data_IF_944931519565
#
_entry.id   IF_944931519565
#
_cell.length_a   1.000
_cell.length_b   1.000
_cell.length_c   1.000
_cell.angle_alpha   90.00
_cell.angle_beta   90.00
_cell.angle_gamma   90.00
#
_symmetry.space_group_name_H-M   'P 1'
#
loop_
_entity.id
_entity.type
_entity.pdbx_description
1 polymer ?
#
# COMPACT_ATOMS: atom_id res chain seq x y z
N UNK A 1 70.53 34.48 -15.63
CA UNK A 1 69.94 35.13 -16.28
C UNK A 1 68.53 35.31 -15.99
N UNK A 2 68.16 36.98 -15.40
CA UNK A 2 67.65 37.52 -15.96
C UNK A 2 66.22 37.61 -16.94
N UNK A 3 65.09 38.72 -16.48
CA UNK A 3 64.99 39.41 -15.73
C UNK A 3 63.30 39.08 -15.71
N UNK A 4 62.54 39.98 -14.24
CA UNK A 4 62.73 41.25 -13.63
C UNK A 4 61.93 42.11 -14.61
N UNK A 5 60.88 42.73 -14.05
CA UNK A 5 60.01 43.17 -14.88
C UNK A 5 59.01 43.78 -14.11
N UNK A 6 59.45 45.21 -13.34
CA UNK A 6 58.88 45.53 -12.06
C UNK A 6 57.89 47.14 -12.86
N UNK A 7 56.84 47.05 -12.82
CA UNK A 7 55.48 48.62 -12.82
C UNK A 7 54.85 48.99 -11.77
N UNK A 8 54.16 50.32 -11.97
CA UNK A 8 55.20 50.91 -10.94
C UNK A 8 53.83 51.34 -9.38
N UNK A 9 54.60 51.81 -8.64
CA UNK A 9 53.52 52.62 -7.60
C UNK A 9 53.33 53.88 -7.49
N UNK A 10 52.14 54.80 -7.36
CA UNK A 10 51.72 55.79 -7.11
C UNK A 10 51.41 55.61 -5.39
N UNK A 11 52.26 57.58 -5.20
CA UNK A 11 51.83 58.04 -3.64
C UNK A 11 51.17 58.49 -3.18
N UNK A 12 51.26 58.02 -1.98
CA UNK A 12 49.95 59.12 -0.67
C UNK A 12 48.66 58.62 -0.42
N UNK A 13 47.82 58.73 0.70
CA UNK A 13 48.54 58.92 1.62
C UNK A 13 47.63 58.21 2.95
N UNK A 14 47.90 58.10 4.35
CA UNK A 14 47.47 58.32 5.33
C UNK A 14 46.97 56.71 5.84
N UNK A 15 47.36 56.37 6.81
CA UNK A 15 47.05 56.36 8.07
C UNK A 15 46.58 54.59 8.62
N UNK A 16 47.00 53.77 9.07
CA UNK A 16 46.85 52.77 10.27
C UNK A 16 46.10 53.24 10.77
N UNK A 17 44.76 52.11 10.85
CA UNK A 17 43.96 52.12 12.47
C UNK A 17 43.39 50.31 12.25
N UNK A 18 43.92 49.43 12.99
CA UNK A 18 43.07 48.31 13.70
C UNK A 18 42.91 47.35 13.04
N UNK A 19 43.54 46.54 13.27
CA UNK A 19 42.78 44.74 13.22
C UNK A 19 42.44 44.42 14.35
N UNK A 20 41.40 43.75 15.08
CA UNK A 20 41.38 42.26 14.58
C UNK A 20 40.10 41.86 14.76
N UNK A 21 39.21 41.61 14.13
CA UNK A 21 37.41 40.58 14.49
C UNK A 21 37.54 39.66 14.58
N UNK A 22 37.00 38.97 15.19
CA UNK A 22 37.35 37.34 15.49
C UNK A 22 35.43 36.78 15.41
N UNK A 23 35.45 36.16 14.47
CA UNK A 23 34.20 35.79 14.76
C UNK A 23 33.22 35.63 15.22
N UNK A 24 31.59 36.69 15.59
CA UNK A 24 31.12 37.50 16.42
C UNK A 24 30.18 36.22 16.94
N UNK A 25 30.42 36.19 18.42
CA UNK A 25 29.91 34.78 18.60
C UNK A 25 28.20 34.95 18.39
N UNK A 26 27.77 36.21 18.83
CA UNK A 26 26.08 36.81 18.41
C UNK A 26 26.05 36.24 16.90
N UNK A 27 26.85 36.13 15.73
CA UNK A 27 26.38 35.69 14.54
C UNK A 27 26.11 34.23 14.31
N UNK A 28 27.03 33.35 15.85
CA UNK A 28 27.09 32.19 15.51
C UNK A 28 25.31 31.48 16.28
N UNK A 29 25.55 32.21 17.47
CA UNK A 29 24.03 32.64 18.34
C UNK A 29 23.01 32.70 17.10
N UNK A 30 22.97 33.26 16.56
CA UNK A 30 21.66 33.92 15.57
C UNK A 30 21.60 32.66 14.39
N UNK A 31 22.69 31.84 14.01
CA UNK A 31 22.43 30.89 13.43
C UNK A 31 21.35 29.36 14.25
N UNK A 32 22.17 29.53 15.44
CA UNK A 32 21.30 28.01 16.17
C UNK A 32 20.07 28.66 16.59
N UNK A 33 19.73 29.87 16.71
CA UNK A 33 18.18 29.94 17.03
C UNK A 33 17.49 30.19 15.84
N UNK A 34 18.20 30.22 14.53
CA UNK A 34 16.97 29.98 13.04
C UNK A 34 17.00 28.81 12.78
N UNK A 35 17.85 27.71 13.06
CA UNK A 35 18.10 26.30 12.94
C UNK A 35 16.97 25.59 13.82
N UNK A 36 16.86 26.39 15.28
CA UNK A 36 15.88 25.64 16.03
C UNK A 36 14.31 26.18 15.90
N UNK A 37 13.70 27.25 15.12
CA UNK A 37 12.69 27.99 14.56
C UNK A 37 12.10 27.79 13.37
N UNK A 38 13.32 26.73 12.64
CA UNK A 38 12.72 25.63 11.44
C UNK A 38 12.44 24.49 11.58
N UNK A 39 12.93 24.46 13.04
CA UNK A 39 12.45 22.37 13.02
C UNK A 39 11.43 22.53 14.30
N UNK A 40 10.53 23.58 14.03
CA UNK A 40 8.99 23.70 14.57
C UNK A 40 7.92 23.84 13.56
N UNK A 41 8.39 23.68 12.77
CA UNK A 41 7.47 23.39 11.41
C UNK A 41 7.24 21.75 11.50
N UNK A 42 7.07 21.21 12.19
CA UNK A 42 6.71 19.47 12.61
C UNK A 42 5.75 19.65 10.82
N UNK A 43 6.51 19.44 9.90
CA UNK A 43 5.74 18.70 8.32
C UNK A 43 5.71 17.15 9.06
N UNK A 44 4.71 16.84 9.51
CA UNK A 44 4.18 15.37 9.63
C UNK A 44 5.16 14.87 8.12
N UNK A 45 6.26 14.22 8.42
CA UNK A 45 6.86 13.44 7.08
C UNK A 45 5.48 12.61 6.96
N UNK A 46 4.69 12.47 5.91
CA UNK A 46 4.33 11.70 5.25
C UNK A 46 4.95 10.42 4.93
N UNK A 47 5.04 9.77 5.79
CA UNK A 47 5.43 8.51 5.13
C UNK A 47 4.53 8.15 4.09
N UNK A 48 5.08 7.80 2.89
CA UNK A 48 4.30 6.96 1.70
C UNK A 48 3.79 6.26 2.46
N UNK A 49 2.25 6.27 2.48
CA UNK A 49 1.27 5.41 3.26
C UNK A 49 1.74 4.02 1.89
N UNK A 50 2.42 3.05 2.09
CA UNK A 50 2.61 2.09 1.18
C UNK A 50 0.83 2.09 0.51
N UNK A 51 0.94 1.55 -1.14
CA UNK A 51 -0.29 1.28 -1.49
C UNK A 51 -0.71 -0.10 -0.52
N UNK A 52 -1.18 -0.35 0.16
CA UNK A 52 -1.19 -1.52 1.01
C UNK A 52 -2.80 -2.15 0.37
N UNK A 53 -3.62 -1.33 -0.15
CA UNK A 53 -4.94 -1.78 -0.84
C UNK A 53 -4.75 -1.30 -2.33
N UNK A 54 -5.40 -2.30 -3.15
CA UNK A 54 -5.50 -1.79 -4.50
C UNK A 54 -6.76 -2.24 -4.92
N UNK A 55 -7.48 -0.86 -5.58
CA UNK A 55 -8.97 -0.98 -5.89
C UNK A 55 -9.28 -0.62 -6.70
N UNK A 56 -10.45 -1.02 -7.93
CA UNK A 56 -10.96 0.31 -9.33
C UNK A 56 -12.08 1.22 -8.04
N UNK A 57 -12.42 0.56 -6.90
CA UNK A 57 -13.48 1.73 -6.14
C UNK A 57 -12.51 2.48 -5.11
N UNK A 58 -12.54 4.11 -5.35
CA UNK A 58 -11.87 4.67 -4.46
C UNK A 58 -12.39 5.07 -2.82
N UNK A 59 -13.94 4.89 -3.00
CA UNK A 59 -14.13 4.92 -1.01
C UNK A 59 -14.04 3.30 -0.79
N UNK A 60 -13.84 1.95 -2.04
CA UNK A 60 -13.71 1.00 -0.89
C UNK A 60 -12.33 0.73 -0.37
N UNK A 61 -11.55 1.52 -1.51
CA UNK A 61 -9.86 1.73 -1.11
C UNK A 61 -9.42 2.78 0.21
N UNK A 62 -10.21 4.02 -0.10
CA UNK A 62 -10.13 4.38 1.11
C UNK A 62 -10.92 3.74 2.60
N UNK A 63 -11.78 3.46 2.57
CA UNK A 63 -12.10 2.89 3.95
C UNK A 63 -10.92 1.42 4.60
N UNK A 64 -10.54 1.02 3.17
CA UNK A 64 -9.92 -0.31 3.49
C UNK A 64 -8.28 0.30 4.25
N UNK A 65 -7.84 1.23 3.17
CA UNK A 65 -6.94 1.62 3.78
C UNK A 65 -6.45 2.33 4.99
N UNK A 66 -7.72 2.42 5.52
CA UNK A 66 -7.99 3.25 7.05
C UNK A 66 -7.59 1.92 8.45
N UNK A 67 -8.14 1.05 7.30
CA UNK A 67 -8.98 -0.55 8.57
C UNK A 67 -7.79 -1.11 8.38
N UNK A 68 -7.36 -1.91 7.69
CA UNK A 68 -6.38 -2.87 7.30
C UNK A 68 -5.03 -2.64 8.51
N UNK A 69 -4.55 -1.60 8.57
CA UNK A 69 -2.89 -1.89 9.57
C UNK A 69 -3.62 -2.00 11.04
N UNK A 70 -4.83 -1.44 11.51
CA UNK A 70 -5.68 -2.19 12.75
C UNK A 70 -5.95 -3.54 12.64
N UNK A 71 -6.31 -3.64 11.54
CA UNK A 71 -6.78 -5.48 11.61
C UNK A 71 -5.48 -6.19 11.37
N UNK A 72 -4.76 -5.62 10.49
CA UNK A 72 -3.82 -6.97 10.29
C UNK A 72 -2.53 -6.85 11.78
N UNK A 73 -2.67 -5.47 12.72
CA UNK A 73 -2.49 -5.26 13.88
C UNK A 73 -3.11 -6.43 14.93
N UNK A 74 -4.08 -6.38 15.13
CA UNK A 74 -4.96 -7.14 15.64
C UNK A 74 -4.97 -8.49 15.51
N UNK A 75 -5.02 -9.02 14.06
CA UNK A 75 -5.19 -10.65 13.67
C UNK A 75 -3.72 -10.96 13.56
N UNK A 76 -2.56 -10.02 14.36
CA UNK A 76 -1.19 -10.46 14.37
C UNK A 76 -0.57 -11.56 13.20
N UNK A 77 -1.54 -10.73 11.95
CA UNK A 77 -0.94 -10.87 10.65
C UNK A 77 -0.30 -10.08 9.78
N UNK A 78 0.92 -9.99 9.56
CA UNK A 78 1.62 -9.17 8.29
C UNK A 78 1.30 -9.22 6.88
N UNK A 79 1.10 -7.67 6.30
CA UNK A 79 0.86 -7.50 5.21
C UNK A 79 1.78 -7.55 4.21
N UNK A 80 2.30 -8.68 3.61
CA UNK A 80 2.77 -9.31 2.90
C UNK A 80 3.43 -8.52 1.34
N UNK A 81 1.64 -8.63 0.76
CA UNK A 81 1.34 -7.49 -0.47
C UNK A 81 0.32 -6.65 -0.49
N UNK A 82 -0.04 -5.53 -1.55
CA UNK A 82 -1.24 -4.88 -1.33
C UNK A 82 -2.23 -5.89 -1.74
N UNK A 83 -3.54 -5.75 -0.52
CA UNK A 83 -4.48 -6.43 -0.56
C UNK A 83 -5.53 -5.85 -1.81
N UNK A 84 -5.84 -6.54 -2.45
CA UNK A 84 -6.49 -6.30 -3.59
C UNK A 84 -8.34 -6.37 -3.09
N UNK A 85 -9.09 -5.16 -3.79
CA UNK A 85 -10.42 -5.53 -3.57
C UNK A 85 -11.16 -4.75 -4.56
N UNK A 86 -12.21 -5.66 -4.41
CA UNK A 86 -13.22 -5.61 -5.86
C UNK A 86 -14.75 -5.37 -5.65
N UNK A 87 -15.22 -4.51 -5.73
CA UNK A 87 -17.08 -4.73 -5.34
C UNK A 87 -17.59 -5.33 -6.77
N UNK A 88 -18.31 -6.66 -6.58
CA UNK A 88 -19.28 -7.48 -7.76
C UNK A 88 -20.39 -7.24 -7.33
N UNK A 89 -21.32 -7.16 -8.72
CA UNK A 89 -22.61 -7.28 -8.59
C UNK A 89 -22.84 -8.72 -8.65
N UNK A 90 -24.08 -9.06 -8.51
CA UNK A 90 -24.74 -10.42 -7.45
C UNK A 90 -24.42 -11.49 -9.19
N UNK A 91 -24.74 -10.65 -9.92
CA UNK A 91 -24.78 -11.40 -11.41
C UNK A 91 -23.20 -11.87 -12.25
N UNK A 92 -22.19 -10.82 -11.72
CA UNK A 92 -20.88 -11.42 -11.98
C UNK A 92 -20.47 -12.01 -10.73
N UNK A 93 -21.04 -12.32 -9.34
CA UNK A 93 -20.68 -13.39 -8.54
C UNK A 93 -20.96 -15.07 -9.02
N UNK A 94 -22.43 -14.72 -9.35
CA UNK A 94 -22.50 -16.65 -10.21
C UNK A 94 -22.24 -16.60 -11.08
N UNK A 95 -21.90 -15.81 -11.97
CA UNK A 95 -21.30 -16.27 -13.13
C UNK A 95 -19.49 -16.35 -13.16
N UNK A 96 -18.98 -16.15 -11.97
CA UNK A 96 -17.90 -16.49 -11.16
C UNK A 96 -17.43 -17.83 -10.77
N UNK A 97 -18.61 -18.36 -9.53
CA UNK A 97 -18.99 -19.32 -9.19
C UNK A 97 -19.40 -20.21 -9.95
N UNK A 98 -20.11 -20.30 -11.29
CA UNK A 98 -20.32 -21.02 -12.15
C UNK A 98 -19.07 -21.79 -13.10
N UNK A 99 -18.16 -20.63 -13.51
CA UNK A 99 -17.08 -20.82 -13.88
C UNK A 99 -15.98 -21.63 -13.04
N UNK A 100 -16.04 -21.15 -11.81
CA UNK A 100 -14.97 -21.84 -10.66
C UNK A 100 -15.75 -23.37 -10.20
N UNK A 101 -17.09 -23.80 -10.61
CA UNK A 101 -17.73 -24.72 -10.14
C UNK A 101 -17.26 -25.42 -11.43
N UNK A 102 -17.28 -25.10 -12.44
CA UNK A 102 -16.62 -26.10 -13.78
C UNK A 102 -14.92 -26.33 -13.80
N UNK A 103 -14.80 -25.53 -13.41
CA UNK A 103 -12.99 -25.50 -13.07
C UNK A 103 -13.08 -27.10 -11.69
N UNK A 104 -13.56 -27.04 -10.66
CA UNK A 104 -13.24 -27.63 -9.45
C UNK A 104 -14.23 -28.97 -9.36
N UNK A 105 -15.18 -28.78 -9.92
CA UNK A 105 -16.15 -30.07 -9.94
C UNK A 105 -16.74 -30.10 -11.28
N UNK A 106 -15.96 -30.83 -12.10
CA UNK A 106 -16.58 -31.32 -13.37
C UNK A 106 -17.86 -31.73 -13.55
N UNK A 107 -18.95 -31.53 -14.28
CA UNK A 107 -19.94 -32.09 -14.74
C UNK A 107 -19.96 -34.09 -14.26
N UNK A 108 -19.08 -34.60 -15.00
CA UNK A 108 -18.61 -35.71 -14.63
C UNK A 108 -18.62 -36.24 -13.33
N UNK A 109 -17.71 -35.66 -12.64
CA UNK A 109 -16.82 -35.49 -11.14
C UNK A 109 -18.56 -35.87 -10.16
N UNK A 110 -18.46 -34.70 -10.29
CA UNK A 110 -20.36 -34.32 -9.84
C UNK A 110 -21.29 -35.58 -9.81
N UNK A 111 -21.64 -35.54 -10.91
CA UNK A 111 -22.46 -37.13 -11.03
C UNK A 111 -21.87 -38.49 -10.36
N UNK A 112 -20.58 -38.70 -10.37
CA UNK A 112 -19.67 -39.88 -9.47
C UNK A 112 -20.22 -39.23 -8.36
N UNK A 113 -19.64 -38.30 -7.59
CA UNK A 113 -19.52 -37.83 -6.73
C UNK A 113 -21.46 -38.12 -6.15
N UNK A 114 -22.37 -38.03 -6.97
CA UNK A 114 -23.73 -37.70 -6.38
C UNK A 114 -23.82 -39.69 -6.51
N UNK A 115 -23.86 -40.28 -7.13
CA UNK A 115 -24.15 -41.57 -7.93
C UNK A 115 -23.31 -42.86 -6.17
N UNK A 116 -21.81 -41.90 -5.87
CA UNK A 116 -21.26 -42.93 -4.55
C UNK A 116 -21.98 -42.53 -3.51
N UNK A 117 -22.36 -41.09 -2.98
CA UNK A 117 -23.53 -40.52 -2.09
C UNK A 117 -25.01 -41.65 -1.86
N UNK A 118 -25.16 -41.56 -2.97
CA UNK A 118 -26.48 -42.10 -3.21
C UNK A 118 -26.11 -43.85 -3.17
N UNK A 119 -25.56 -44.38 -3.62
CA UNK A 119 -25.27 -45.79 -3.24
C UNK A 119 -24.80 -46.56 -1.70
N UNK A 120 -24.85 -45.00 -0.99
CA UNK A 120 -24.81 -45.12 0.85
C UNK A 120 -26.16 -44.49 1.13
N UNK A 121 -26.70 -44.47 0.70
CA UNK A 121 -28.16 -43.74 0.99
C UNK A 121 -28.17 -42.53 1.57
N UNK A 122 -27.03 -41.86 1.20
CA UNK A 122 -27.34 -40.16 1.81
C UNK A 122 -28.02 -38.87 1.17
N UNK A 123 -28.16 -39.20 -0.17
CA UNK A 123 -28.45 -38.20 -0.89
C UNK A 123 -29.36 -39.26 -1.90
N UNK A 124 -30.57 -38.70 -2.62
CA UNK A 124 -31.01 -39.17 -3.41
C UNK A 124 -30.55 -39.16 -4.93
N UNK A 125 -30.44 -39.78 -5.69
CA UNK A 125 -29.73 -40.35 -6.97
C UNK A 125 -30.17 -39.33 -8.48
N UNK A 126 -31.27 -38.50 -7.91
CA UNK A 126 -32.23 -37.15 -8.95
C UNK A 126 -31.10 -35.63 -8.14
N UNK A 127 -30.53 -36.25 -7.21
CA UNK A 127 -29.40 -34.88 -6.61
C UNK A 127 -28.98 -34.21 -7.70
N UNK A 128 -29.46 -32.86 -8.46
CA UNK A 128 -28.28 -31.87 -9.23
C UNK A 128 -27.30 -30.99 -7.89
N UNK A 129 -26.16 -31.64 -7.33
CA UNK A 129 -24.97 -31.22 -6.94
C UNK A 129 -24.63 -29.98 -7.27
N UNK A 130 -24.24 -29.52 -8.54
CA UNK A 130 -23.93 -28.41 -8.77
C UNK A 130 -25.19 -27.21 -8.80
N UNK A 131 -26.53 -27.40 -8.72
CA UNK A 131 -27.22 -26.44 -8.69
C UNK A 131 -27.91 -25.99 -7.20
N UNK A 132 -27.16 -26.92 -6.22
CA UNK A 132 -27.10 -27.20 -5.02
C UNK A 132 -26.04 -26.24 -4.60
N UNK A 133 -25.00 -26.53 -4.63
CA UNK A 133 -23.53 -26.00 -4.41
C UNK A 133 -23.68 -24.42 -4.63
N UNK A 134 -24.20 -24.33 -5.80
CA UNK A 134 -24.08 -22.90 -6.85
C UNK A 134 -25.62 -21.74 -5.82
N UNK A 135 -26.18 -22.45 -5.29
CA UNK A 135 -27.73 -21.89 -4.60
C UNK A 135 -27.34 -22.01 -3.31
N UNK A 136 -26.56 -22.66 -2.47
CA UNK A 136 -25.82 -22.07 -0.92
C UNK A 136 -24.80 -21.07 -1.41
N UNK A 137 -24.05 -21.05 -2.21
CA UNK A 137 -22.85 -20.14 -2.20
C UNK A 137 -23.40 -18.70 -3.05
N UNK A 138 -24.76 -18.90 -3.42
CA UNK A 138 -25.66 -17.59 -3.65
C UNK A 138 -26.52 -16.87 -2.44
N UNK A 139 -26.96 -17.97 -1.33
CA UNK A 139 -27.91 -17.01 -0.49
C UNK A 139 -27.58 -15.79 0.09
N UNK A 140 -26.27 -15.34 0.73
CA UNK A 140 -26.16 -14.62 1.67
C UNK A 140 -24.50 -14.00 1.39
N UNK A 141 -24.07 -14.03 0.64
CA UNK A 141 -22.23 -13.65 0.41
C UNK A 141 -22.42 -12.43 0.59
N UNK A 142 -21.90 -11.72 1.13
CA UNK A 142 -21.55 -10.34 1.56
C UNK A 142 -19.87 -10.14 1.05
N UNK A 143 -19.26 -10.99 0.77
CA UNK A 143 -17.78 -11.01 0.43
C UNK A 143 -17.08 -12.27 0.14
N UNK A 144 -15.93 -12.73 -0.73
CA UNK A 144 -15.46 -13.58 -0.72
C UNK A 144 -14.31 -13.46 -0.99
N UNK A 145 -12.59 -14.18 -0.88
CA UNK A 145 -11.65 -14.16 -1.21
C UNK A 145 -10.75 -15.31 -2.29
N UNK A 146 -10.23 -14.57 -3.24
CA UNK A 146 -10.15 -15.19 -4.60
C UNK A 146 -8.45 -15.86 -4.16
N UNK A 147 -7.44 -16.49 -3.92
CA UNK A 147 -6.16 -16.16 -3.76
C UNK A 147 -5.55 -16.19 -5.20
N UNK A 148 -6.40 -16.60 -6.41
CA UNK A 148 -5.35 -16.54 -7.80
C UNK A 148 -5.76 -15.36 -8.37
N UNK A 149 -6.25 -14.31 -7.70
CA UNK A 149 -6.52 -13.11 -8.43
C UNK A 149 -5.16 -12.25 -8.65
N UNK A 150 -4.81 -12.44 -8.44
CA UNK A 150 -2.90 -11.87 -8.96
C UNK A 150 -3.23 -10.46 -9.73
#
# INVERSE_FOLDING_TARGET
MLAMTVLPIPPGSSRIEGTPGGPDIGRILACWVALIVFGACGGTAQQPQSDLVVSSDAKLRELASALLPDLASRSGLELREPVRLEMRSREQLVRYLEYKLDEELPEEEARATVDAYALFGLVPRTLDLREVLLGLYTEQVAGFYEPDST
#
